data_IF_827354339358
#
_entry.id   IF_827354339358
#
_cell.length_a   1.000
_cell.length_b   1.000
_cell.length_c   1.000
_cell.angle_alpha   90.00
_cell.angle_beta   90.00
_cell.angle_gamma   90.00
#
_symmetry.space_group_name_H-M   'P 1'
#
loop_
_entity.id
_entity.type
_entity.pdbx_description
1 polymer ?
#
# COMPACT_ATOMS: atom_id res chain seq x y z
N UNK A 1 4.72 -12.40 27.37
CA UNK A 1 5.58 -11.51 27.40
C UNK A 1 4.40 -10.87 28.68
N UNK A 2 5.02 -10.31 29.28
CA UNK A 2 4.20 -9.61 30.47
C UNK A 2 3.50 -8.24 30.02
N UNK A 3 2.34 -8.27 30.28
CA UNK A 3 1.99 -6.74 30.42
C UNK A 3 2.98 -5.81 30.28
N UNK A 4 3.17 -6.00 31.79
CA UNK A 4 3.65 -4.78 32.49
C UNK A 4 5.30 -4.17 32.02
N UNK A 5 6.17 -5.25 30.31
CA UNK A 5 6.90 -5.11 30.17
C UNK A 5 6.48 -4.80 28.64
N UNK A 6 5.34 -4.88 27.72
CA UNK A 6 5.01 -4.14 26.93
C UNK A 6 5.08 -2.81 26.71
N UNK A 7 5.57 -2.58 25.56
CA UNK A 7 5.36 -1.21 25.34
C UNK A 7 4.04 -0.39 24.58
N UNK A 8 3.20 -0.03 25.44
CA UNK A 8 2.12 0.63 24.84
C UNK A 8 1.92 1.85 25.62
N UNK A 9 2.16 2.71 25.43
CA UNK A 9 1.66 4.32 25.73
C UNK A 9 0.03 5.21 25.77
N UNK A 10 -0.89 4.44 26.97
CA UNK A 10 -2.25 4.64 26.53
C UNK A 10 -1.94 6.47 26.89
N UNK A 11 -2.47 6.59 26.58
CA UNK A 11 -3.31 8.31 26.62
C UNK A 11 -4.43 7.87 27.55
N UNK A 12 -4.39 9.02 28.42
CA UNK A 12 -5.66 8.98 29.33
C UNK A 12 -7.30 9.14 28.97
N UNK A 13 -6.34 10.87 28.13
CA UNK A 13 -7.46 11.33 27.28
C UNK A 13 -7.21 11.43 26.16
N UNK A 14 -8.28 11.48 25.11
CA UNK A 14 -8.71 11.45 23.41
C UNK A 14 -8.07 13.05 23.07
N UNK A 15 -6.78 12.75 22.07
CA UNK A 15 -5.95 13.90 21.46
C UNK A 15 -7.23 14.90 20.75
N UNK A 16 -7.23 16.09 21.02
CA UNK A 16 -8.22 17.18 20.31
C UNK A 16 -8.37 17.36 18.94
N UNK A 17 -7.23 16.67 18.18
CA UNK A 17 -6.88 16.88 16.58
C UNK A 17 -7.47 15.54 16.08
N UNK A 18 -7.74 15.08 17.17
CA UNK A 18 -8.30 13.17 16.55
C UNK A 18 -10.17 13.88 16.34
N UNK A 19 -10.80 13.66 15.28
CA UNK A 19 -12.27 13.83 15.11
C UNK A 19 -12.42 12.46 14.73
N UNK A 20 -12.41 11.33 13.97
CA UNK A 20 -13.40 10.49 14.21
C UNK A 20 -12.94 9.24 15.18
N UNK A 21 -13.63 8.25 15.23
CA UNK A 21 -13.86 7.42 16.14
C UNK A 21 -12.47 6.33 16.43
N UNK A 22 -12.07 6.04 15.03
CA UNK A 22 -11.06 5.01 15.05
C UNK A 22 -9.48 5.89 15.56
N UNK A 23 -9.66 7.27 14.90
CA UNK A 23 -8.20 7.78 14.75
C UNK A 23 -8.03 7.94 16.26
N UNK A 24 -9.06 8.30 17.29
CA UNK A 24 -9.07 8.73 18.72
C UNK A 24 -9.14 7.31 19.11
N UNK A 25 -9.68 6.23 19.02
CA UNK A 25 -9.15 5.10 19.44
C UNK A 25 -7.45 4.57 19.57
N UNK A 26 -7.07 4.41 18.45
CA UNK A 26 -5.95 4.62 18.07
C UNK A 26 -4.88 4.75 18.76
N UNK A 27 -5.19 6.08 18.40
CA UNK A 27 -3.47 7.41 19.64
C UNK A 27 -4.28 6.91 20.81
N UNK A 28 -5.19 6.72 21.63
CA UNK A 28 -5.83 6.79 22.77
C UNK A 28 -4.87 4.99 23.18
N UNK A 29 -5.22 4.47 22.14
CA UNK A 29 -4.50 2.87 23.11
C UNK A 29 -3.16 2.61 22.24
N UNK A 30 -2.12 3.77 22.34
CA UNK A 30 -1.16 3.79 21.66
C UNK A 30 -0.76 2.66 20.49
N UNK A 31 -1.76 2.41 19.63
CA UNK A 31 -1.20 1.47 18.60
C UNK A 31 -0.09 2.53 17.35
N UNK A 32 -0.90 3.62 17.18
CA UNK A 32 -0.20 4.88 16.50
C UNK A 32 0.83 5.81 17.36
N UNK A 33 1.34 6.51 16.68
CA UNK A 33 1.70 7.80 17.30
C UNK A 33 2.19 8.90 15.55
N UNK A 34 1.29 9.92 15.88
CA UNK A 34 1.56 11.34 14.69
C UNK A 34 2.81 11.59 14.75
N UNK A 35 3.85 11.47 14.12
CA UNK A 35 4.67 12.01 13.63
C UNK A 35 5.02 13.58 12.92
N UNK A 36 4.14 13.62 11.58
CA UNK A 36 3.92 15.11 11.45
C UNK A 36 2.56 14.59 10.70
N UNK A 37 2.04 15.46 10.26
CA UNK A 37 0.93 15.55 9.29
C UNK A 37 0.62 14.53 8.43
N UNK A 38 -0.40 13.60 8.40
CA UNK A 38 -0.60 12.43 7.37
C UNK A 38 0.52 11.59 7.82
N UNK A 39 1.34 11.67 8.51
CA UNK A 39 2.51 10.72 8.94
C UNK A 39 2.44 10.02 10.45
N UNK A 40 2.62 8.84 10.48
CA UNK A 40 2.18 8.06 11.67
C UNK A 40 3.14 6.61 12.00
N UNK A 41 3.67 7.20 13.51
CA UNK A 41 4.95 5.72 13.41
C UNK A 41 3.74 4.36 14.28
N UNK A 42 4.00 3.36 13.44
CA UNK A 42 3.18 1.91 14.21
C UNK A 42 3.83 2.09 15.52
N UNK A 43 3.41 2.05 16.70
CA UNK A 43 3.91 1.32 17.73
C UNK A 43 3.12 -0.46 17.97
N UNK A 44 4.34 -1.52 18.63
CA UNK A 44 3.75 -2.42 18.90
C UNK A 44 2.27 -3.58 18.98
N UNK A 45 1.74 -2.73 19.34
CA UNK A 45 0.25 -2.74 19.20
C UNK A 45 -0.39 -2.93 18.03
N UNK A 46 -0.57 -1.90 16.98
CA UNK A 46 -0.20 -1.41 15.85
C UNK A 46 0.04 -2.10 14.90
N UNK A 47 1.11 -2.31 14.79
CA UNK A 47 2.06 -2.50 14.01
C UNK A 47 1.53 -4.11 13.63
N UNK A 48 1.37 -4.98 15.23
CA UNK A 48 0.75 -6.35 15.24
C UNK A 48 -0.19 -6.35 14.55
N UNK A 49 -0.80 -5.70 14.16
CA UNK A 49 -2.72 -5.70 13.67
C UNK A 49 -2.59 -5.41 12.44
N UNK A 50 -1.36 -4.38 11.98
CA UNK A 50 -0.94 -4.97 10.22
C UNK A 50 -0.53 -5.33 10.06
N UNK A 51 0.65 -6.30 10.62
CA UNK A 51 1.08 -7.42 10.31
C UNK A 51 0.23 -8.87 10.02
N UNK A 52 -0.95 -8.67 10.77
CA UNK A 52 -2.13 -9.66 10.96
C UNK A 52 -2.99 -9.50 9.46
N UNK A 53 -3.46 -8.41 9.26
CA UNK A 53 -4.09 -7.68 8.17
C UNK A 53 -3.20 -8.32 6.59
N UNK A 54 -1.89 -7.47 6.99
CA UNK A 54 -0.53 -7.81 5.57
C UNK A 54 -0.61 -9.90 5.38
N UNK A 55 -0.66 -10.41 6.62
CA UNK A 55 -1.01 -11.97 6.54
C UNK A 55 -2.21 -12.28 5.27
N UNK A 56 -3.15 -12.03 6.41
CA UNK A 56 -5.07 -11.90 5.39
C UNK A 56 -4.32 -11.78 3.77
N UNK A 57 -3.87 -10.85 3.95
CA UNK A 57 -3.91 -9.98 2.20
C UNK A 57 -3.36 -11.01 1.40
N UNK A 58 -2.26 -11.16 2.39
CA UNK A 58 -1.05 -12.34 1.18
C UNK A 58 -1.51 -13.60 1.27
N UNK A 59 -2.46 -14.33 1.73
CA UNK A 59 -2.68 -15.63 1.98
C UNK A 59 -3.83 -15.12 0.89
N UNK A 60 -4.53 -14.87 0.80
CA UNK A 60 -5.72 -14.25 -0.42
C UNK A 60 -5.21 -14.25 -1.42
N UNK A 61 -4.16 -13.30 -1.77
CA UNK A 61 -3.67 -13.28 -2.86
C UNK A 61 -2.31 -14.90 -3.24
N UNK A 62 -2.18 -15.33 -2.57
CA UNK A 62 -1.47 -16.45 -3.36
C UNK A 62 -2.74 -18.02 -3.14
N UNK A 63 -3.35 -17.52 -2.83
CA UNK A 63 -5.27 -18.55 -3.19
C UNK A 63 -5.71 -18.60 -4.60
N UNK A 64 -5.50 -16.90 -5.24
CA UNK A 64 -5.87 -16.32 -6.54
C UNK A 64 -4.44 -17.20 -8.02
N UNK A 65 -3.90 -17.71 -6.95
CA UNK A 65 -2.57 -17.89 -8.00
C UNK A 65 -1.68 -16.80 -8.25
N UNK A 66 -1.67 -15.22 -7.47
CA UNK A 66 -0.75 -14.03 -7.83
C UNK A 66 0.55 -14.73 -6.81
N UNK A 67 1.72 -13.97 -7.64
CA UNK A 67 3.09 -13.83 -7.32
C UNK A 67 3.50 -12.58 -6.16
N UNK A 68 4.20 -12.78 -5.20
CA UNK A 68 4.18 -11.71 -4.40
C UNK A 68 5.64 -11.09 -4.80
N UNK A 69 6.07 -9.95 -5.17
CA UNK A 69 7.31 -9.20 -5.63
C UNK A 69 7.54 -8.00 -4.63
N UNK A 70 8.92 -7.68 -4.69
CA UNK A 70 9.32 -6.78 -3.81
C UNK A 70 9.76 -5.90 -4.89
N UNK A 71 8.97 -4.63 -4.76
CA UNK A 71 9.90 -3.27 -5.75
C UNK A 71 10.44 -2.45 -4.82
N UNK A 72 11.45 -1.61 -5.34
CA UNK A 72 11.90 -0.51 -3.99
C UNK A 72 11.25 0.79 -4.70
N UNK A 73 10.76 1.50 -3.42
CA UNK A 73 10.26 2.73 -3.09
C UNK A 73 10.69 3.91 -3.90
N UNK A 74 12.12 3.94 -4.23
CA UNK A 74 12.57 4.84 -5.21
C UNK A 74 12.56 4.51 -5.85
N UNK A 75 12.33 5.54 -7.23
CA UNK A 75 11.92 5.11 -9.12
C UNK A 75 12.76 6.78 -9.60
N UNK A 76 13.31 5.96 -10.56
CA UNK A 76 13.78 6.83 -11.47
C UNK A 76 12.16 7.49 -12.34
N UNK A 77 12.70 8.68 -12.28
CA UNK A 77 11.67 9.58 -12.83
C UNK A 77 11.34 9.15 -14.57
N UNK A 78 12.75 8.93 -15.54
CA UNK A 78 12.60 8.35 -16.81
C UNK A 78 11.08 6.98 -16.94
N UNK A 79 11.19 6.17 -16.05
CA UNK A 79 10.23 5.28 -16.51
C UNK A 79 8.57 6.37 -16.21
N UNK A 80 8.52 7.23 -15.97
CA UNK A 80 7.27 8.43 -15.57
C UNK A 80 6.68 8.92 -16.35
N UNK A 81 8.15 9.22 -16.82
CA UNK A 81 8.71 10.35 -18.40
C UNK A 81 8.17 9.49 -19.61
N UNK A 82 8.56 8.55 -19.48
CA UNK A 82 7.41 7.48 -20.58
C UNK A 82 6.69 7.36 -20.86
N UNK A 83 6.06 6.58 -19.74
CA UNK A 83 4.58 6.77 -19.77
C UNK A 83 3.85 8.44 -19.84
N UNK A 84 4.28 9.38 -19.69
CA UNK A 84 3.50 10.60 -19.71
C UNK A 84 2.77 10.94 -18.27
N UNK A 85 3.03 9.93 -17.21
CA UNK A 85 2.50 10.41 -16.25
C UNK A 85 3.34 11.29 -15.36
N UNK A 86 4.24 11.59 -15.51
CA UNK A 86 5.66 12.13 -14.43
C UNK A 86 4.63 13.97 -14.27
N UNK A 87 4.61 14.36 -15.17
CA UNK A 87 3.71 15.66 -15.38
C UNK A 87 1.96 15.35 -14.83
N UNK A 88 1.70 14.48 -15.24
CA UNK A 88 0.26 14.76 -14.95
C UNK A 88 0.10 14.17 -13.12
N UNK A 89 0.86 13.38 -12.71
CA UNK A 89 0.67 12.73 -11.50
C UNK A 89 0.57 14.12 -10.31
N UNK A 90 1.03 15.27 -10.85
CA UNK A 90 0.92 16.87 -10.48
C UNK A 90 1.82 16.24 -8.92
N UNK A 91 1.73 17.39 -7.74
CA UNK A 91 2.40 17.63 -6.85
C UNK A 91 1.93 16.64 -6.13
N UNK A 92 1.09 15.82 -6.16
CA UNK A 92 1.17 14.61 -5.04
C UNK A 92 2.51 13.65 -5.10
N UNK A 93 3.38 13.33 -5.73
CA UNK A 93 4.63 13.07 -6.24
C UNK A 93 5.63 13.59 -5.95
N UNK A 94 6.08 12.93 -4.77
CA UNK A 94 7.55 13.51 -3.91
C UNK A 94 8.21 13.35 -4.58
N UNK A 95 9.56 14.26 -5.63
CA UNK A 95 10.10 14.40 -6.48
C UNK A 95 11.62 14.51 -5.37
N UNK A 96 12.56 14.06 -6.27
CA UNK A 96 13.65 14.34 -5.09
C UNK A 96 15.11 14.07 -6.28
N UNK A 97 16.40 14.65 -5.72
CA UNK A 97 17.54 14.78 -6.81
C UNK A 97 18.20 13.96 -5.62
N UNK A 98 18.79 13.16 -6.36
CA UNK A 98 19.96 12.82 -5.69
C UNK A 98 21.38 13.37 -5.57
N UNK A 99 22.47 12.60 -5.34
CA UNK A 99 23.89 13.37 -4.68
C UNK A 99 24.46 13.70 -6.83
N UNK A 100 24.24 13.05 -7.39
CA UNK A 100 24.05 12.96 -8.97
C UNK A 100 23.21 14.18 -9.55
N UNK A 101 22.49 14.73 -8.73
CA UNK A 101 21.78 15.73 -9.57
C UNK A 101 20.56 14.80 -10.44
N UNK A 102 20.61 13.93 -10.25
CA UNK A 102 19.37 12.94 -10.62
C UNK A 102 17.92 12.83 -10.37
N UNK A 103 17.14 12.99 -11.23
CA UNK A 103 15.89 13.16 -10.62
C UNK A 103 15.07 11.70 -10.73
N UNK A 104 14.88 11.44 -9.49
CA UNK A 104 14.37 10.17 -8.76
C UNK A 104 12.75 10.93 -7.92
N UNK A 105 12.10 9.71 -7.75
CA UNK A 105 10.60 9.78 -7.09
C UNK A 105 10.26 9.12 -5.47
N UNK A 106 10.04 8.92 -4.92
CA UNK A 106 9.11 8.22 -3.86
C UNK A 106 7.86 7.51 -4.87
N UNK A 107 7.86 6.29 -5.00
CA UNK A 107 6.88 5.53 -5.79
C UNK A 107 5.33 5.69 -5.09
N UNK A 108 4.56 6.63 -5.35
CA UNK A 108 2.98 6.90 -4.95
C UNK A 108 2.48 5.68 -5.60
N UNK A 109 2.88 4.86 -6.98
CA UNK A 109 2.30 3.55 -6.91
C UNK A 109 3.85 2.71 -7.70
N UNK A 110 3.32 1.27 -8.34
CA UNK A 110 4.04 0.98 -8.86
C UNK A 110 3.69 0.50 -10.60
N UNK A 111 2.77 1.05 -11.21
CA UNK A 111 2.45 0.53 -12.66
C UNK A 111 3.56 0.18 -13.48
N UNK A 112 4.75 2.00 -13.72
CA UNK A 112 5.50 1.87 -14.57
C UNK A 112 6.61 1.19 -14.26
N UNK A 113 6.85 0.89 -13.04
CA UNK A 113 8.00 0.10 -12.54
C UNK A 113 7.50 -1.38 -12.53
N UNK A 114 6.50 -1.97 -12.36
CA UNK A 114 6.26 -3.58 -12.45
C UNK A 114 6.08 -3.42 -14.39
N UNK A 115 5.65 -2.37 -14.99
CA UNK A 115 5.59 -2.53 -16.62
C UNK A 115 7.10 -2.76 -16.85
N UNK A 116 8.09 -2.09 -16.69
CA UNK A 116 9.46 -2.12 -17.36
C UNK A 116 9.94 -3.66 -16.76
N UNK A 117 9.76 -3.92 -15.64
CA UNK A 117 10.20 -5.29 -14.86
C UNK A 117 9.77 -6.36 -16.27
N UNK A 118 8.27 -6.28 -16.20
CA UNK A 118 7.14 -7.02 -16.91
C UNK A 118 7.94 -7.20 -18.29
N UNK A 119 8.31 -6.27 -19.08
CA UNK A 119 9.01 -6.17 -20.38
C UNK A 119 10.33 -6.77 -20.78
N UNK A 120 10.67 -6.26 -19.56
CA UNK A 120 12.46 -7.00 -19.78
C UNK A 120 12.38 -8.15 -19.33
N UNK A 121 11.46 -9.14 -18.25
CA UNK A 121 11.43 -10.18 -17.86
C UNK A 121 11.15 -11.18 -19.28
N UNK A 122 9.87 -10.69 -19.55
CA UNK A 122 8.78 -11.59 -20.43
C UNK A 122 8.94 -11.70 -21.67
N UNK A 123 9.25 -12.85 -22.74
CA UNK A 123 10.02 -12.70 -23.73
C UNK A 123 9.31 -13.60 -24.21
N UNK A 124 7.86 -14.27 -24.02
CA UNK A 124 7.49 -15.15 -25.40
C UNK A 124 5.39 -15.11 -23.99
N UNK A 125 4.28 -14.42 -24.71
CA UNK A 125 3.38 -14.83 -24.66
C UNK A 125 2.98 -16.19 -23.88
N UNK A 126 3.50 -16.97 -24.06
CA UNK A 126 3.05 -18.61 -23.56
C UNK A 126 2.89 -18.10 -22.39
N UNK A 127 3.89 -17.35 -21.20
CA UNK A 127 4.18 -17.24 -20.22
C UNK A 127 2.99 -16.37 -19.60
N UNK A 128 2.02 -15.55 -20.04
CA UNK A 128 1.26 -15.18 -19.99
C UNK A 128 -0.54 -15.90 -19.20
N UNK A 129 -1.33 -15.82 -18.60
CA UNK A 129 -1.52 -14.96 -17.99
C UNK A 129 -0.17 -15.07 -16.37
N UNK A 130 0.19 -13.31 -15.92
CA UNK A 130 1.12 -13.39 -15.00
C UNK A 130 0.31 -12.22 -14.14
N UNK A 131 0.02 -12.97 -12.76
CA UNK A 131 -0.80 -12.25 -11.85
C UNK A 131 0.53 -11.59 -10.80
N UNK A 132 1.12 -10.51 -10.46
CA UNK A 132 2.14 -10.41 -9.33
C UNK A 132 1.13 -9.20 -8.65
N UNK A 133 1.24 -9.18 -7.12
CA UNK A 133 1.15 -8.43 -5.90
C UNK A 133 2.43 -7.96 -5.51
N UNK A 134 2.30 -7.09 -4.64
CA UNK A 134 3.55 -5.92 -3.90
C UNK A 134 2.60 -5.40 -2.43
N UNK A 135 3.22 -5.65 -1.75
CA UNK A 135 2.81 -4.91 -0.32
C UNK A 135 4.27 -4.10 0.27
N UNK A 136 4.02 -2.87 -0.03
CA UNK A 136 4.63 -2.06 0.42
C UNK A 136 4.57 -0.45 1.04
N UNK A 137 5.17 0.37 1.72
CA UNK A 137 4.61 1.91 2.05
C UNK A 137 5.29 2.89 0.41
N UNK A 138 4.42 3.39 0.44
CA UNK A 138 3.67 4.84 -0.43
C UNK A 138 3.58 5.90 0.48
N UNK A 139 4.28 6.91 -0.51
CA UNK A 139 4.09 8.28 0.01
C UNK A 139 3.29 9.03 -1.59
N UNK A 140 2.15 9.82 -0.85
CA UNK A 140 1.44 10.70 -1.66
C UNK A 140 1.45 12.13 -0.79
N UNK A 141 1.74 13.29 -1.31
CA UNK A 141 1.94 14.77 -0.78
C UNK A 141 0.64 15.09 -0.94
N UNK A 142 -0.09 13.95 0.12
CA UNK A 142 -1.89 14.67 -0.15
C UNK A 142 -1.99 16.21 1.18
N UNK A 143 -3.00 17.13 0.40
CA UNK A 143 -2.48 18.79 1.12
C UNK A 143 -3.18 18.71 2.00
N UNK A 144 -4.25 17.99 2.28
CA UNK A 144 -5.44 17.50 3.33
C UNK A 144 -5.76 16.31 3.83
N UNK A 145 -4.22 15.79 4.93
CA UNK A 145 -4.54 14.49 5.42
C UNK A 145 -5.35 14.75 6.51
N UNK A 146 -6.40 13.79 6.39
CA UNK A 146 -7.45 13.67 7.64
C UNK A 146 -7.88 12.08 7.50
N UNK A 147 -8.99 11.81 8.85
CA UNK A 147 -9.17 10.89 9.54
C UNK A 147 -8.08 9.64 10.09
N UNK A 148 -6.76 10.30 10.48
CA UNK A 148 -5.93 9.58 10.75
C UNK A 148 -5.13 8.49 9.62
N UNK A 149 -5.06 7.68 9.86
CA UNK A 149 -4.93 6.44 8.72
C UNK A 149 -5.50 6.53 7.56
N UNK A 150 -6.57 6.56 7.66
CA UNK A 150 -7.57 6.46 6.43
C UNK A 150 -6.84 7.15 5.28
N UNK A 151 -6.75 8.83 5.79
CA UNK A 151 -5.74 9.62 4.19
C UNK A 151 -4.91 10.36 4.90
N UNK A 152 -4.05 9.32 4.36
CA UNK A 152 -2.49 10.39 5.43
C UNK A 152 -1.33 10.05 4.14
N UNK A 153 -0.10 10.95 4.48
CA UNK A 153 0.81 11.13 3.33
C UNK A 153 1.32 9.58 2.93
N UNK A 154 1.81 9.65 4.30
CA UNK A 154 3.08 7.76 4.11
C UNK A 154 1.85 6.62 4.63
N UNK A 155 1.89 5.93 3.54
CA UNK A 155 1.20 4.66 4.05
C UNK A 155 1.15 2.89 3.26
N UNK A 156 0.83 2.36 4.29
CA UNK A 156 1.40 0.90 3.54
C UNK A 156 0.65 0.19 2.69
N UNK A 157 0.48 -0.39 1.50
CA UNK A 157 -0.44 -0.48 0.45
C UNK A 157 -0.15 -1.74 -0.01
N UNK A 158 -1.11 -2.46 -0.12
CA UNK A 158 -1.37 -3.97 -1.43
C UNK A 158 -2.00 -3.04 -2.48
N UNK A 159 -1.36 -3.50 -3.79
CA UNK A 159 -1.39 -3.51 -4.96
C UNK A 159 -0.83 -4.69 -5.69
N UNK A 160 -1.94 -4.95 -6.97
CA UNK A 160 -2.10 -6.01 -7.71
C UNK A 160 -2.10 -5.72 -8.89
N UNK A 161 -1.52 -6.58 -10.15
CA UNK A 161 -1.22 -6.03 -11.06
C UNK A 161 -1.46 -7.49 -12.21
N UNK A 162 -2.27 -6.94 -13.54
CA UNK A 162 -2.08 -7.92 -13.63
C UNK A 162 -1.76 -8.10 -15.35
N UNK A 163 -0.90 -9.20 -16.33
CA UNK A 163 -0.62 -8.66 -17.56
C UNK A 163 -1.17 -9.91 -18.30
N UNK A 164 -2.35 -9.92 -19.08
CA UNK A 164 -2.97 -11.05 -20.08
C UNK A 164 -2.80 -10.76 -21.33
N UNK A 165 -3.55 -11.92 -22.01
CA UNK A 165 -3.10 -11.83 -23.37
C UNK A 165 -4.21 -11.12 -24.64
N UNK A 166 -4.99 -11.06 -23.38
CA UNK A 166 -6.72 -10.20 -24.03
C UNK A 166 -7.52 -9.91 -23.71
N UNK A 167 -8.41 -8.81 -23.87
CA UNK A 167 -9.35 -8.01 -22.91
C UNK A 167 -10.34 -9.02 -22.12
N UNK A 168 -10.70 -10.46 -22.68
CA UNK A 168 -11.27 -11.03 -22.18
C UNK A 168 -10.63 -11.87 -20.78
N UNK A 169 -9.22 -12.34 -21.16
CA UNK A 169 -8.41 -12.99 -19.94
C UNK A 169 -8.12 -11.45 -19.21
N UNK A 170 -7.93 -10.12 -18.66
CA UNK A 170 -7.40 -9.24 -18.44
C UNK A 170 -8.98 -8.84 -17.60
N UNK A 171 -10.50 -8.81 -17.98
CA UNK A 171 -11.61 -9.02 -17.41
C UNK A 171 -11.74 -10.09 -16.31
N UNK A 172 -11.17 -11.30 -16.96
CA UNK A 172 -10.97 -12.62 -15.54
C UNK A 172 -10.45 -12.38 -14.79
N UNK A 173 -8.85 -12.23 -14.98
CA UNK A 173 -7.87 -11.72 -13.89
C UNK A 173 -8.39 -10.42 -12.42
N UNK A 174 -9.44 -9.25 -13.79
CA UNK A 174 -9.73 -8.43 -12.65
C UNK A 174 -10.49 -9.03 -11.73
N UNK A 175 -11.52 -10.20 -12.15
CA UNK A 175 -12.44 -10.37 -11.62
C UNK A 175 -12.31 -11.54 -10.48
N UNK A 176 -11.44 -11.88 -10.53
CA UNK A 176 -10.70 -12.45 -9.78
C UNK A 176 -10.07 -11.94 -8.36
N UNK A 177 -9.54 -10.81 -8.50
CA UNK A 177 -9.08 -9.70 -7.58
C UNK A 177 -10.08 -9.02 -6.78
N UNK A 178 -11.41 -8.78 -7.68
CA UNK A 178 -12.63 -8.27 -7.28
C UNK A 178 -13.25 -9.21 -6.22
N UNK A 179 -13.66 -10.37 -6.41
CA UNK A 179 -14.19 -11.40 -5.76
C UNK A 179 -13.08 -11.73 -4.10
N UNK A 180 -11.68 -11.45 -4.44
CA UNK A 180 -11.31 -11.54 -3.09
C UNK A 180 -11.30 -10.70 -2.12
N UNK A 181 -11.64 -9.41 -2.20
CA UNK A 181 -12.21 -8.48 -1.69
C UNK A 181 -13.70 -8.69 -1.31
N UNK A 182 -14.21 -8.98 -2.05
CA UNK A 182 -15.80 -9.42 -1.67
C UNK A 182 -16.03 -10.41 -0.56
N UNK A 183 -15.46 -11.63 -0.49
CA UNK A 183 -15.43 -12.98 -0.19
C UNK A 183 -15.34 -13.09 1.69
N UNK A 184 -14.14 -11.49 1.76
CA UNK A 184 -13.20 -11.63 3.00
C UNK A 184 -14.73 -10.23 3.44
N UNK A 185 -15.23 -9.51 3.00
CA UNK A 185 -16.13 -8.43 3.44
C UNK A 185 -17.52 -9.48 3.77
N UNK A 186 -17.76 -10.47 2.97
CA UNK A 186 -18.90 -11.40 3.51
C UNK A 186 -18.70 -11.92 4.76
N UNK A 187 -17.69 -12.76 5.01
CA UNK A 187 -17.09 -13.61 6.00
C UNK A 187 -17.08 -13.13 7.51
N UNK A 188 -16.92 -11.35 7.35
CA UNK A 188 -17.02 -10.68 8.60
C UNK A 188 -18.47 -11.06 9.03
N UNK A 189 -19.32 -11.20 8.23
CA UNK A 189 -20.64 -10.47 8.46
C UNK A 189 -21.75 -11.67 9.51
N UNK A 190 -20.62 -12.83 9.29
CA UNK A 190 -21.02 -14.37 9.57
C UNK A 190 -20.58 -14.53 10.92
N UNK A 191 -19.75 -13.82 11.76
CA UNK A 191 -18.92 -14.21 12.69
C UNK A 191 -19.30 -13.43 13.63
N UNK A 192 -20.48 -12.48 13.92
CA UNK A 192 -20.89 -11.70 14.85
C UNK A 192 -22.05 -12.77 16.07
#
# INVERSE_FOLDING_TARGET
MFLSKSFIPLLKNYPSEAKIKSHKLMLRLGMIKQSSAGIYSWLPLGFKVMKKIEQIVREEQNNIGAQEILMPTIQSSEIWKESGRYEDYGEEMLRIKDRQNREILYGPTNEELVTDIFRNSIKSYKSLPQLLYHIQWKFRDELRPRFGIMRCREFFMKDAYSFDLSDDDAEFSYNKFCLLYTSDAADDGYRG
#
